data_IF_809453374179
#
_entry.id   IF_809453374179
#
_cell.length_a   1.000
_cell.length_b   1.000
_cell.length_c   1.000
_cell.angle_alpha   90.00
_cell.angle_beta   90.00
_cell.angle_gamma   90.00
#
_symmetry.space_group_name_H-M   'P 1'
#
loop_
_entity.id
_entity.type
_entity.pdbx_description
1 polymer ?
#
# COMPACT_ATOMS: atom_id res chain seq x y z
N UNK A 1 6.15 -4.32 -1.88
CA UNK A 1 5.72 -2.97 -0.77
C UNK A 1 4.68 -3.48 -0.82
N UNK A 2 3.87 -2.89 0.07
CA UNK A 2 2.43 -2.89 1.31
C UNK A 2 2.30 -1.28 1.53
N UNK A 3 1.46 -0.55 1.29
CA UNK A 3 0.84 0.16 2.09
C UNK A 3 -0.36 -0.07 2.68
N UNK A 4 -1.10 1.22 3.48
CA UNK A 4 -2.73 1.05 3.51
C UNK A 4 -3.47 1.63 1.97
N UNK A 5 -4.42 0.60 1.78
CA UNK A 5 -5.68 0.61 0.78
C UNK A 5 -6.11 2.03 1.59
N UNK A 6 -7.30 2.42 0.33
CA UNK A 6 -7.88 3.52 0.32
C UNK A 6 -8.79 3.15 0.99
N UNK A 7 -9.27 2.13 1.66
CA UNK A 7 -10.55 1.94 1.94
C UNK A 7 -9.29 1.06 3.40
N UNK A 8 -8.47 1.21 3.49
CA UNK A 8 -7.71 1.29 5.07
C UNK A 8 -7.89 1.99 6.05
N UNK A 9 -7.29 1.84 7.54
CA UNK A 9 -7.65 2.61 8.47
C UNK A 9 -6.97 4.20 8.55
N UNK A 10 -7.62 4.81 8.62
CA UNK A 10 -7.21 6.08 8.77
C UNK A 10 -6.29 7.13 9.86
N UNK A 11 -5.86 5.94 10.87
CA UNK A 11 -4.73 6.45 11.51
C UNK A 11 -4.71 4.71 12.19
N UNK A 12 -2.67 5.17 12.56
CA UNK A 12 -2.51 3.93 12.83
C UNK A 12 -1.77 4.54 14.45
N UNK A 13 -1.76 3.70 15.61
CA UNK A 13 -0.68 4.02 16.92
C UNK A 13 -1.40 5.75 17.09
N UNK A 14 -2.19 6.20 16.81
CA UNK A 14 -3.22 7.72 16.93
C UNK A 14 -2.69 8.15 16.07
N UNK A 15 -1.55 8.08 15.12
CA UNK A 15 -1.26 9.19 14.27
C UNK A 15 -2.07 8.71 12.68
N UNK A 16 -2.32 9.93 12.25
CA UNK A 16 -2.98 9.94 10.70
C UNK A 16 -1.99 9.40 10.17
N UNK A 17 -2.47 8.28 8.99
CA UNK A 17 -1.55 7.66 7.73
C UNK A 17 -2.04 7.89 6.67
N UNK A 18 -1.31 8.24 5.89
CA UNK A 18 -1.21 8.07 4.15
C UNK A 18 -2.04 6.76 3.64
N UNK A 19 -2.87 6.92 2.38
CA UNK A 19 -3.42 5.69 1.78
C UNK A 19 -2.96 5.38 0.63
N UNK A 20 -3.22 4.82 -0.20
CA UNK A 20 -2.34 4.14 -1.52
C UNK A 20 -3.37 3.50 -2.33
N UNK A 21 -3.91 3.90 -3.32
CA UNK A 21 -3.80 3.08 -4.29
C UNK A 21 -2.67 2.19 -5.35
N UNK A 22 -2.68 1.48 -5.72
CA UNK A 22 -1.63 1.17 -6.54
C UNK A 22 -0.66 2.03 -7.40
N UNK A 23 -1.78 2.68 -8.14
CA UNK A 23 -0.86 4.07 -9.03
C UNK A 23 -0.68 5.03 -8.40
N UNK A 24 -1.29 4.89 -7.16
CA UNK A 24 -0.87 6.59 -6.30
C UNK A 24 0.55 6.69 -5.90
N UNK A 25 0.51 4.68 -5.67
CA UNK A 25 1.76 4.66 -4.51
C UNK A 25 3.20 4.15 -5.58
N UNK A 26 3.00 4.10 -6.85
CA UNK A 26 4.00 4.23 -8.39
C UNK A 26 4.23 5.62 -8.47
N UNK A 27 2.82 6.51 -8.48
CA UNK A 27 3.80 8.01 -8.63
C UNK A 27 4.47 8.18 -7.38
N UNK A 28 4.15 8.20 -6.26
CA UNK A 28 4.89 8.57 -5.44
C UNK A 28 6.61 8.48 -4.97
N UNK A 29 6.37 6.80 -5.61
CA UNK A 29 8.11 6.18 -5.58
C UNK A 29 8.73 6.48 -6.88
N UNK A 30 7.63 7.47 -7.96
CA UNK A 30 9.26 7.72 -9.00
C UNK A 30 8.94 6.96 -10.24
N UNK A 31 9.98 7.47 -10.90
CA UNK A 31 10.16 6.72 -12.35
C UNK A 31 10.98 5.43 -12.56
N UNK A 32 11.50 5.02 -11.30
CA UNK A 32 12.60 3.41 -11.67
C UNK A 32 12.23 2.61 -11.38
N UNK A 33 10.17 2.85 -10.89
CA UNK A 33 10.12 1.36 -10.47
C UNK A 33 8.82 1.47 -11.40
N UNK A 34 8.69 0.48 -11.93
CA UNK A 34 7.51 -0.13 -13.09
C UNK A 34 6.73 -1.24 -12.12
N UNK A 35 5.70 -1.03 -12.22
CA UNK A 35 4.65 -2.04 -11.25
C UNK A 35 4.23 -3.07 -12.08
N UNK A 36 4.67 -3.97 -11.47
CA UNK A 36 4.23 -5.52 -12.32
C UNK A 36 3.14 -6.25 -11.76
N UNK A 37 2.45 -6.00 -10.43
CA UNK A 37 1.26 -6.88 -10.27
C UNK A 37 1.04 -6.22 -8.62
N UNK A 38 0.05 -6.26 -8.49
CA UNK A 38 -0.97 -5.75 -7.70
C UNK A 38 -2.06 -6.86 -6.49
N UNK A 39 -1.92 -6.75 -5.23
CA UNK A 39 -2.67 -7.40 -4.71
C UNK A 39 -3.50 -6.63 -3.24
N UNK A 40 -4.83 -7.21 -3.77
CA UNK A 40 -5.57 -6.57 -2.23
C UNK A 40 -5.02 -7.75 -1.23
N UNK A 41 -4.75 -6.99 0.05
CA UNK A 41 -4.23 -7.66 1.00
C UNK A 41 -5.71 -7.52 2.68
N UNK A 42 -6.39 -8.26 3.12
CA UNK A 42 -6.83 -7.68 4.35
C UNK A 42 -6.79 -8.53 5.45
N UNK A 43 -5.87 -7.81 6.43
CA UNK A 43 -5.45 -8.01 7.76
C UNK A 43 -6.06 -7.62 8.78
N UNK A 44 -6.20 -9.36 9.59
CA UNK A 44 -7.18 -8.73 10.46
C UNK A 44 -6.22 -8.99 12.08
N UNK A 45 -6.14 -7.50 12.78
CA UNK A 45 -5.33 -7.53 14.02
C UNK A 45 -5.45 -8.55 14.95
N UNK A 46 -4.58 -8.73 15.92
CA UNK A 46 -4.75 -9.81 16.91
C UNK A 46 -6.42 -9.25 18.02
N UNK A 47 -6.56 -7.85 17.67
CA UNK A 47 -7.27 -7.15 18.43
C UNK A 47 -8.74 -7.59 17.46
N UNK A 48 -8.66 -7.86 16.87
CA UNK A 48 -9.91 -8.22 15.61
C UNK A 48 -10.16 -6.98 15.13
N UNK A 49 -9.48 -6.21 14.26
CA UNK A 49 -9.64 -5.05 13.75
C UNK A 49 -9.18 -5.65 12.22
N UNK A 50 -10.11 -4.64 11.08
CA UNK A 50 -9.48 -4.86 9.96
C UNK A 50 -9.02 -4.26 9.37
N UNK A 51 -7.19 -4.08 8.45
CA UNK A 51 -6.78 -3.54 7.90
C UNK A 51 -6.62 -3.77 6.77
N UNK A 52 -7.06 -3.17 5.75
CA UNK A 52 -7.06 -2.99 4.11
C UNK A 52 -5.62 -2.73 3.82
N UNK A 53 -4.60 -3.37 3.12
CA UNK A 53 -3.68 -3.20 2.92
C UNK A 53 -3.40 -3.33 0.76
N UNK A 54 -3.02 -2.37 0.29
CA UNK A 54 -2.20 -2.39 -1.09
C UNK A 54 -1.14 -2.68 -1.35
N UNK A 55 -1.05 -4.69 -1.83
CA UNK A 55 0.53 -5.28 -2.36
C UNK A 55 0.70 -4.85 -3.51
N UNK A 56 2.02 -4.14 -3.80
CA UNK A 56 2.45 -3.85 -5.24
C UNK A 56 3.53 -4.72 -5.28
N UNK A 57 3.93 -5.36 -6.35
CA UNK A 57 5.50 -5.93 -6.88
C UNK A 57 5.58 -5.06 -8.04
N UNK A 58 6.90 -4.44 -7.43
CA UNK A 58 7.72 -3.45 -8.36
C UNK A 58 8.80 -4.12 -8.69
N UNK A 59 9.02 -4.00 -10.22
CA UNK A 59 10.34 -3.99 -10.79
C UNK A 59 11.12 -2.25 -10.64
N UNK A 60 12.48 -2.69 -10.38
CA UNK A 60 13.72 -1.90 -10.92
C UNK A 60 13.63 -1.64 -11.97
N UNK A 61 13.99 -0.43 -12.88
CA UNK A 61 13.98 -0.51 -14.02
C UNK A 61 15.34 0.62 -14.46
N UNK A 62 16.71 0.22 -14.25
CA UNK A 62 17.64 1.35 -14.82
C UNK A 62 17.30 1.72 -16.44
N UNK A 63 17.70 3.04 -16.86
CA UNK A 63 17.48 3.70 -17.88
C UNK A 63 18.81 3.19 -18.27
#
# INVERSE_FOLDING_TARGET
>A
MAAFASDGPTRCSGLPVMRYEPDELRRELGEGLVLEATRRERHVTPQGKEQSFAGCLFRFQNK
#
